data_IF_044421011557
#
_entry.id   IF_044421011557
#
_cell.length_a   1.000
_cell.length_b   1.000
_cell.length_c   1.000
_cell.angle_alpha   90.00
_cell.angle_beta   90.00
_cell.angle_gamma   90.00
#
_symmetry.space_group_name_H-M   'P 1'
#
loop_
_entity.id
_entity.type
_entity.pdbx_description
1 polymer ?
#
# COMPACT_ATOMS: atom_id res chain seq x y z
N UNK A 1 2.99 -0.77 -7.57
CA UNK A 1 3.10 -1.69 -7.39
C UNK A 1 3.59 -2.20 -5.68
N UNK A 2 4.24 -1.20 -4.98
CA UNK A 2 4.94 -2.12 -3.85
C UNK A 2 3.71 -2.19 -2.61
N UNK A 3 3.24 -0.80 -2.41
CA UNK A 3 2.42 -0.32 -1.38
C UNK A 3 1.21 0.28 -1.59
N UNK A 4 0.31 -0.59 -2.80
CA UNK A 4 -1.09 0.34 -3.43
C UNK A 4 -1.77 -0.95 -3.93
N UNK A 5 -1.92 -0.63 -4.89
CA UNK A 5 -3.05 -1.61 -5.97
C UNK A 5 -2.89 -2.99 -5.56
N UNK A 6 -1.98 -3.14 -5.63
CA UNK A 6 -0.89 -5.08 -6.17
C UNK A 6 -1.87 -5.73 -4.49
N UNK A 7 -0.89 -5.15 -3.56
CA UNK A 7 -0.59 -5.87 -1.89
C UNK A 7 -1.93 -5.45 -1.81
N UNK A 8 -2.84 -4.67 -1.69
CA UNK A 8 -4.08 -3.87 -1.32
C UNK A 8 -5.26 -5.01 -1.94
N UNK A 9 -4.69 -5.40 -3.01
CA UNK A 9 -5.80 -6.64 -3.94
C UNK A 9 -5.89 -7.92 -2.96
N UNK A 10 -4.73 -8.15 -2.91
CA UNK A 10 -4.55 -9.41 -2.13
C UNK A 10 -5.01 -9.41 -1.03
N UNK A 11 -5.03 -8.26 0.14
CA UNK A 11 -5.98 -8.49 1.48
C UNK A 11 -7.34 -8.08 1.34
N UNK A 12 -7.66 -7.62 -0.01
CA UNK A 12 -8.97 -7.21 -0.59
C UNK A 12 -9.55 -9.14 -0.72
N UNK A 13 -9.09 -9.66 -1.50
CA UNK A 13 -9.63 -10.87 -1.85
C UNK A 13 -9.59 -11.63 -0.71
N UNK A 14 -8.78 -11.48 0.32
CA UNK A 14 -8.84 -12.23 1.69
C UNK A 14 -9.84 -11.85 2.88
N UNK A 15 -10.00 -10.58 2.73
CA UNK A 15 -11.50 -9.80 3.44
C UNK A 15 -12.52 -10.18 2.30
N UNK A 16 -12.82 -10.87 1.23
CA UNK A 16 -13.92 -11.25 0.32
C UNK A 16 -14.11 -12.65 1.00
N UNK A 17 -12.77 -13.44 0.81
CA UNK A 17 -13.10 -14.79 1.70
C UNK A 17 -13.53 -14.90 2.96
N UNK A 18 -13.06 -14.12 3.58
CA UNK A 18 -13.26 -14.56 5.18
C UNK A 18 -14.93 -13.58 4.84
N UNK A 19 -15.67 -12.96 4.72
CA UNK A 19 -16.85 -12.51 4.78
C UNK A 19 -17.60 -14.22 3.85
N UNK A 20 -17.07 -14.28 2.80
CA UNK A 20 -17.88 -15.68 2.14
C UNK A 20 -17.54 -16.66 3.37
N UNK A 21 -17.19 -16.93 4.21
CA UNK A 21 -16.92 -17.98 4.45
C UNK A 21 -18.16 -17.91 6.37
N UNK A 22 -18.71 -16.58 6.23
CA UNK A 22 -19.80 -16.72 7.47
C UNK A 22 -21.08 -17.33 6.73
N UNK A 23 -21.05 -17.35 5.22
CA UNK A 23 -22.02 -17.66 4.19
C UNK A 23 -22.11 -19.04 4.43
N UNK A 24 -20.88 -19.70 5.12
CA UNK A 24 -20.70 -20.91 4.05
C UNK A 24 -22.05 -22.49 5.25
N UNK A 25 -22.58 -22.02 6.13
CA UNK A 25 -23.43 -22.77 6.26
C UNK A 25 -24.68 -22.83 5.88
N UNK A 26 -25.42 -21.62 5.14
CA UNK A 26 -26.55 -21.44 4.64
C UNK A 26 -26.19 -21.83 3.22
N UNK A 27 -25.17 -22.08 2.47
CA UNK A 27 -24.76 -22.70 1.69
C UNK A 27 -24.49 -24.49 1.87
N UNK A 28 -24.65 -24.90 3.11
CA UNK A 28 -25.01 -26.49 2.96
C UNK A 28 -23.67 -27.09 3.79
N UNK A 29 -22.45 -26.01 4.35
CA UNK A 29 -20.94 -26.59 4.56
C UNK A 29 -21.15 -26.38 5.73
N UNK A 30 -21.04 -27.49 6.55
CA UNK A 30 -19.63 -28.04 8.10
C UNK A 30 -18.60 -27.27 8.22
N UNK A 31 -18.88 -25.40 8.90
CA UNK A 31 -17.56 -25.16 9.35
C UNK A 31 -17.38 -25.04 10.33
N UNK A 32 -16.10 -25.60 11.14
CA UNK A 32 -15.62 -25.16 12.17
C UNK A 32 -14.96 -24.34 12.30
N UNK A 33 -14.61 -23.93 13.76
CA UNK A 33 -14.19 -22.10 14.00
C UNK A 33 -13.07 -22.33 13.36
N UNK A 34 -12.88 -20.96 12.49
CA UNK A 34 -12.08 -20.78 11.50
C UNK A 34 -11.09 -19.21 12.44
N UNK A 35 -9.83 -19.76 12.30
CA UNK A 35 -8.98 -18.78 12.73
C UNK A 35 -8.22 -18.27 11.41
N UNK A 36 -8.09 -16.75 11.51
CA UNK A 36 -7.08 -16.29 10.30
C UNK A 36 -5.67 -16.01 10.67
N UNK A 37 -4.56 -15.76 10.17
CA UNK A 37 -3.60 -15.75 10.57
C UNK A 37 -3.25 -14.78 9.38
N UNK A 38 -2.98 -13.42 10.12
CA UNK A 38 -2.34 -12.12 9.60
C UNK A 38 -1.12 -12.71 8.69
N UNK A 39 -0.20 -13.50 9.14
CA UNK A 39 1.40 -14.32 8.93
C UNK A 39 1.65 -14.26 7.65
N UNK A 40 1.00 -15.63 7.52
CA UNK A 40 0.26 -16.65 6.58
C UNK A 40 0.00 -15.78 5.16
N UNK A 41 -0.80 -14.77 5.13
CA UNK A 41 -1.13 -14.05 4.14
C UNK A 41 -0.28 -12.91 3.62
N UNK A 42 0.66 -12.16 4.38
CA UNK A 42 1.55 -11.03 4.14
C UNK A 42 2.93 -11.93 3.64
N UNK A 43 3.03 -12.76 4.00
CA UNK A 43 4.08 -13.62 3.29
C UNK A 43 4.07 -13.99 2.08
N UNK A 44 2.92 -14.44 1.66
CA UNK A 44 2.10 -14.52 0.28
C UNK A 44 2.25 -13.72 -0.63
N UNK A 45 1.62 -12.45 0.03
CA UNK A 45 1.48 -10.80 -1.04
C UNK A 45 3.31 -10.06 -0.76
N UNK A 46 3.84 -10.80 -0.17
CA UNK A 46 5.47 -9.96 -0.21
C UNK A 46 6.18 -10.58 -0.78
N UNK A 47 6.02 -12.29 -1.12
CA UNK A 47 6.33 -13.26 -2.34
C UNK A 47 5.85 -12.77 -3.33
N UNK A 48 4.51 -12.61 -3.68
CA UNK A 48 4.09 -11.95 -5.08
C UNK A 48 4.20 -10.77 -5.56
N UNK A 49 4.63 -9.35 -4.67
CA UNK A 49 5.38 -8.46 -4.84
C UNK A 49 6.34 -8.78 -5.20
N UNK A 50 7.49 -9.29 -4.45
CA UNK A 50 8.87 -9.35 -5.06
C UNK A 50 9.08 -9.88 -6.60
N UNK A 51 8.03 -10.94 -6.74
CA UNK A 51 8.02 -11.59 -8.22
C UNK A 51 7.82 -10.80 -9.28
N UNK A 52 6.85 -9.41 -8.80
CA UNK A 52 6.74 -8.64 -9.61
C UNK A 52 7.74 -7.76 -10.00
N UNK A 53 8.45 -7.21 -8.88
CA UNK A 53 9.72 -6.37 -8.94
C UNK A 53 10.96 -7.09 -10.23
N UNK A 54 10.90 -8.46 -9.84
CA UNK A 54 11.57 -9.22 -10.61
C UNK A 54 11.14 -8.75 -12.05
N UNK A 55 10.11 -9.17 -12.61
CA UNK A 55 9.18 -9.01 -13.63
C UNK A 55 9.47 -7.79 -13.94
N UNK A 56 9.32 -6.63 -13.63
CA UNK A 56 9.19 -4.75 -14.21
C UNK A 56 10.97 -4.82 -14.29
N UNK A 57 11.44 -5.47 -13.58
CA UNK A 57 13.22 -5.35 -13.78
C UNK A 57 13.51 -6.09 -15.33
N UNK A 58 13.17 -7.34 -15.35
CA UNK A 58 12.93 -7.60 -16.71
C UNK A 58 12.78 -7.31 -17.82
N UNK A 59 11.51 -6.56 -18.00
CA UNK A 59 11.19 -6.23 -18.56
C UNK A 59 11.29 -4.96 -19.23
N UNK A 60 12.24 -3.83 -18.15
CA UNK A 60 12.87 -2.51 -18.90
C UNK A 60 14.61 -3.16 -19.30
N UNK A 61 14.75 -4.44 -18.83
CA UNK A 61 15.97 -5.27 -19.44
C UNK A 61 15.79 -5.25 -20.45
N UNK A 62 14.54 -6.08 -21.37
CA UNK A 62 14.58 -6.60 -22.25
C UNK A 62 14.26 -5.34 -23.45
N UNK A 63 13.59 -4.49 -22.97
CA UNK A 63 13.37 -3.12 -23.54
C UNK A 63 14.86 -2.69 -23.88
N UNK A 64 16.11 -3.01 -23.72
CA UNK A 64 16.85 -2.25 -23.57
C UNK A 64 17.48 -0.99 -22.90
N UNK A 65 16.37 -0.86 -22.07
CA UNK A 65 16.14 0.85 -21.38
C UNK A 65 17.25 -0.03 -19.90
N UNK A 66 18.22 1.63 -19.89
CA UNK A 66 18.79 1.53 -18.45
C UNK A 66 18.07 2.02 -17.44
N UNK A 67 18.42 1.57 -16.40
CA UNK A 67 18.33 1.56 -14.79
C UNK A 67 19.51 2.07 -14.45
N UNK A 68 19.07 3.60 -14.18
CA UNK A 68 19.94 4.62 -13.20
C UNK A 68 19.25 4.17 -11.80
N UNK A 69 20.19 3.32 -10.87
CA UNK A 69 19.53 3.68 -9.56
C UNK A 69 20.21 4.58 -8.59
N UNK A 70 19.39 4.93 -7.93
CA UNK A 70 19.96 6.61 -7.07
C UNK A 70 18.45 7.38 -6.54
N UNK A 71 18.96 8.60 -6.18
CA UNK A 71 17.86 9.54 -6.16
C UNK A 71 18.51 11.06 -7.25
N UNK A 72 17.63 11.30 -8.10
CA UNK A 72 17.86 12.19 -9.10
C UNK A 72 17.30 13.33 -8.81
N UNK A 73 17.94 14.35 -8.98
CA UNK A 73 17.65 15.75 -8.75
C UNK A 73 18.05 16.83 -10.12
N UNK A 74 17.51 17.72 -10.68
CA UNK A 74 17.87 18.57 -11.56
C UNK A 74 19.01 19.56 -10.79
N UNK A 75 19.80 19.51 -11.65
CA UNK A 75 20.87 20.44 -11.66
C UNK A 75 20.57 21.72 -12.33
N UNK A 76 21.33 22.81 -11.84
CA UNK A 76 21.32 24.41 -12.58
C UNK A 76 22.05 24.54 -13.77
N UNK A 77 22.08 23.60 -14.81
CA UNK A 77 23.17 23.74 -16.02
C UNK A 77 21.71 24.43 -17.37
N UNK A 78 22.38 24.53 -17.94
CA UNK A 78 21.06 25.64 -19.00
C UNK A 78 20.18 24.68 -19.68
N UNK A 79 20.93 23.30 -20.06
CA UNK A 79 20.25 22.33 -20.70
C UNK A 79 19.86 21.54 -19.53
N UNK A 80 18.49 20.63 -19.62
CA UNK A 80 17.78 19.67 -18.88
C UNK A 80 18.86 18.94 -18.47
N UNK A 81 19.54 18.95 -17.35
CA UNK A 81 20.54 17.83 -16.97
C UNK A 81 19.53 17.28 -15.52
N UNK A 82 19.93 16.03 -15.01
CA UNK A 82 19.62 15.36 -13.96
C UNK A 82 20.95 14.57 -12.96
N UNK A 83 20.80 14.65 -11.88
CA UNK A 83 22.89 14.03 -11.43
C UNK A 83 21.85 12.98 -10.34
N UNK A 84 22.60 11.96 -10.63
CA UNK A 84 22.25 10.67 -9.68
C UNK A 84 23.63 9.89 -9.43
N UNK A 85 23.67 10.36 -7.82
CA UNK A 85 24.78 9.66 -7.18
C UNK A 85 26.18 10.36 -7.25
N UNK A 86 26.55 11.59 -8.09
CA UNK A 86 27.49 12.42 -8.39
C UNK A 86 27.67 12.50 -10.08
N UNK A 87 26.99 11.43 -10.90
CA UNK A 87 27.03 11.50 -12.03
C UNK A 87 25.85 12.32 -12.69
N UNK A 88 26.15 13.15 -14.04
CA UNK A 88 25.25 13.89 -14.81
C UNK A 88 24.68 12.96 -15.92
N UNK A 89 23.67 13.03 -16.44
CA UNK A 89 22.64 12.36 -17.49
C UNK A 89 21.43 14.14 -17.94
N UNK A 90 21.89 13.56 -19.53
CA UNK A 90 20.57 14.81 -20.07
C UNK A 90 20.05 14.25 -21.59
N UNK A 91 18.75 14.90 -21.64
CA UNK A 91 18.26 14.19 -23.11
C UNK A 91 17.32 15.83 -23.38
N UNK A 92 16.33 15.66 -24.75
CA UNK A 92 16.26 16.50 -24.99
C UNK A 92 14.57 16.57 -24.60
N UNK A 93 14.28 15.22 -23.72
CA UNK A 93 12.83 15.25 -23.17
C UNK A 93 13.59 14.70 -22.06
N UNK A 94 12.81 14.99 -20.95
CA UNK A 94 13.13 13.92 -19.53
C UNK A 94 10.99 14.52 -19.05
N UNK A 95 11.06 13.01 -18.59
CA UNK A 95 9.84 13.17 -17.81
C UNK A 95 9.65 12.62 -16.96
N UNK A 96 8.93 13.51 -15.63
CA UNK A 96 9.25 13.23 -14.38
C UNK A 96 7.77 12.59 -13.80
N UNK A 97 8.09 11.81 -13.34
CA UNK A 97 7.19 10.27 -12.66
C UNK A 97 7.51 10.35 -11.55
N UNK A 98 7.35 10.43 -10.69
CA UNK A 98 7.88 10.13 -9.17
C UNK A 98 6.82 10.04 -8.32
N UNK A 99 5.92 9.95 -8.50
CA UNK A 99 4.11 9.92 -7.93
C UNK A 99 4.12 10.47 -6.72
N UNK A 100 3.33 10.21 -5.73
CA UNK A 100 3.33 10.79 -4.31
C UNK A 100 3.64 10.21 -2.90
N UNK A 101 2.83 10.82 -1.93
CA UNK A 101 3.32 9.74 -0.78
C UNK A 101 2.08 10.29 -0.09
N UNK A 102 2.07 9.82 1.19
CA UNK A 102 0.73 9.83 1.75
C UNK A 102 0.96 11.42 2.58
N UNK A 103 0.10 11.75 3.35
CA UNK A 103 -0.09 13.12 3.94
C UNK A 103 -0.31 12.67 5.20
N UNK A 104 0.51 13.34 6.56
CA UNK A 104 0.18 13.41 7.84
C UNK A 104 0.25 14.36 8.71
N UNK A 105 -0.92 14.57 9.18
CA UNK A 105 -1.29 15.82 10.07
C UNK A 105 0.62 15.77 10.34
N UNK A 106 1.04 17.53 10.82
CA UNK A 106 1.94 17.99 11.58
C UNK A 106 2.03 18.00 13.21
N UNK A 107 2.72 17.60 13.88
CA UNK A 107 3.21 17.08 15.28
C UNK A 107 2.41 18.89 15.73
N UNK A 108 2.50 20.06 14.98
CA UNK A 108 2.18 21.17 15.73
C UNK A 108 0.57 21.36 15.35
N UNK A 109 0.12 20.71 14.34
CA UNK A 109 -1.55 20.39 14.47
C UNK A 109 -1.94 19.38 14.75
N UNK A 110 -1.63 18.73 14.96
CA UNK A 110 -2.01 16.81 15.90
C UNK A 110 -0.71 16.46 16.78
N UNK A 111 -0.70 17.11 18.34
CA UNK A 111 0.36 16.18 19.06
C UNK A 111 0.47 14.76 19.02
N UNK A 112 1.03 14.22 18.34
CA UNK A 112 0.86 12.77 18.35
C UNK A 112 0.71 11.99 16.80
N UNK A 113 0.18 13.23 16.65
CA UNK A 113 0.01 12.37 15.01
C UNK A 113 0.92 11.50 14.25
N UNK A 114 2.61 11.82 14.65
CA UNK A 114 3.62 11.04 14.16
C UNK A 114 3.69 9.32 14.88
N UNK A 115 2.84 9.05 15.46
CA UNK A 115 2.80 8.18 16.35
C UNK A 115 1.83 6.98 15.59
N UNK A 116 0.63 7.66 14.41
CA UNK A 116 0.07 6.73 13.91
C UNK A 116 0.94 6.19 12.72
N UNK A 117 0.33 5.41 11.79
CA UNK A 117 0.71 5.11 10.12
C UNK A 117 -0.10 5.28 8.99
N UNK A 118 0.54 5.10 7.73
CA UNK A 118 -0.50 5.71 6.67
C UNK A 118 -0.51 3.96 6.06
N UNK A 119 -0.96 4.25 4.62
CA UNK A 119 -1.33 3.49 3.70
C UNK A 119 0.32 2.32 3.77
N UNK A 120 1.25 2.93 3.58
CA UNK A 120 2.57 2.25 3.73
C UNK A 120 2.93 1.50 4.89
N UNK A 121 2.77 1.88 6.16
CA UNK A 121 2.89 1.65 7.30
C UNK A 121 1.78 0.22 7.43
N UNK A 122 0.76 -0.04 6.94
CA UNK A 122 -0.47 -0.79 6.89
C UNK A 122 0.01 -2.22 6.32
N UNK A 123 0.93 -1.80 5.25
CA UNK A 123 1.53 -2.99 4.51
C UNK A 123 2.92 -3.74 5.31
N UNK A 124 3.47 -2.47 5.90
CA UNK A 124 4.28 -3.43 7.30
C UNK A 124 3.79 -4.35 8.30
N UNK A 125 2.82 -3.97 8.75
CA UNK A 125 1.94 -4.56 9.65
C UNK A 125 2.69 -6.31 9.71
N UNK A 126 3.16 -6.63 10.77
CA UNK A 126 3.31 -8.39 10.79
C UNK A 126 2.08 -9.42 11.83
N UNK A 127 1.22 -8.01 12.28
CA UNK A 127 0.21 -8.98 12.83
C UNK A 127 -1.28 -8.32 12.41
N UNK A 128 -2.54 -8.69 12.89
CA UNK A 128 -3.68 -8.67 12.84
C UNK A 128 -3.71 -7.16 13.87
N UNK A 129 -3.84 -5.96 14.37
CA UNK A 129 -3.96 -4.97 15.02
C UNK A 129 -5.71 -5.24 15.87
N UNK A 130 -5.04 -5.63 17.25
CA UNK A 130 -7.10 -5.81 17.89
C UNK A 130 -7.97 -5.01 17.67
N UNK A 131 -7.23 -3.60 17.37
CA UNK A 131 -8.24 -2.83 17.20
C UNK A 131 -7.67 -1.04 16.43
N UNK A 132 -8.26 -0.94 15.76
CA UNK A 132 -7.70 0.07 14.70
C UNK A 132 -8.71 1.03 14.70
N UNK A 133 -8.11 2.02 14.49
CA UNK A 133 -8.68 3.60 14.11
C UNK A 133 -8.21 3.99 12.86
N UNK A 134 -9.09 4.61 11.67
CA UNK A 134 -8.98 4.81 10.28
C UNK A 134 -9.05 6.69 10.28
N UNK A 135 -8.45 7.23 9.92
CA UNK A 135 -8.60 8.52 9.75
C UNK A 135 -8.93 9.11 8.06
N UNK A 136 -10.12 9.17 7.77
CA UNK A 136 -10.49 9.67 6.60
C UNK A 136 -11.87 9.46 5.78
N UNK A 137 -11.90 9.61 5.02
CA UNK A 137 -13.04 9.64 4.21
C UNK A 137 -13.06 9.04 2.66
N UNK A 138 -11.92 8.96 2.29
CA UNK A 138 -11.59 8.81 0.77
C UNK A 138 -11.31 6.99 0.63
N UNK A 139 -11.15 6.73 -0.73
CA UNK A 139 -11.20 5.35 -1.07
C UNK A 139 -10.49 4.32 -0.11
N UNK A 140 -8.98 5.11 0.13
CA UNK A 140 -8.19 4.22 0.92
C UNK A 140 -8.33 3.91 2.34
N UNK A 141 -9.28 4.88 3.16
CA UNK A 141 -9.68 5.01 4.35
C UNK A 141 -10.87 3.68 4.21
N UNK A 142 -11.81 4.17 3.33
CA UNK A 142 -13.03 2.70 3.21
C UNK A 142 -12.48 0.98 3.10
N UNK A 143 -11.31 1.17 2.27
CA UNK A 143 -10.85 0.05 2.18
C UNK A 143 -10.17 -0.99 3.11
N UNK A 144 -8.93 -0.12 3.90
CA UNK A 144 -8.37 -0.31 4.42
C UNK A 144 -8.88 -0.67 5.86
N UNK A 145 -10.31 0.36 6.33
CA UNK A 145 -11.24 -0.33 7.48
C UNK A 145 -11.94 -1.35 7.04
N UNK A 146 -13.23 -1.61 5.65
CA UNK A 146 -13.27 -2.55 5.48
C UNK A 146 -12.35 -3.76 5.36
N UNK A 147 -11.11 -3.84 5.00
CA UNK A 147 -10.71 -4.97 4.97
C UNK A 147 -9.93 -5.69 6.49
N UNK A 148 -9.15 -4.29 7.58
CA UNK A 148 -9.18 -4.58 8.79
C UNK A 148 -10.57 -5.17 9.73
N UNK A 149 -11.80 -4.48 9.64
CA UNK A 149 -12.67 -5.18 10.19
C UNK A 149 -13.22 -6.58 10.16
N UNK A 150 -13.46 -6.53 8.91
CA UNK A 150 -13.78 -7.99 8.55
C UNK A 150 -12.62 -8.95 8.48
N UNK A 151 -11.53 -8.73 9.00
CA UNK A 151 -10.46 -9.50 9.21
C UNK A 151 -10.64 -9.89 10.98
N UNK A 152 -11.55 -8.80 11.44
CA UNK A 152 -11.04 -9.06 12.77
C UNK A 152 -10.91 -8.16 13.79
N UNK A 153 -10.41 -7.04 13.79
CA UNK A 153 -10.06 -5.84 14.16
C UNK A 153 -11.30 -5.05 14.55
N UNK A 154 -11.08 -4.68 15.64
CA UNK A 154 -12.37 -3.70 16.21
C UNK A 154 -12.27 -2.35 15.62
N UNK A 155 -12.78 -2.07 14.34
CA UNK A 155 -12.06 -0.87 13.52
C UNK A 155 -13.31 0.24 14.00
N UNK A 156 -12.25 1.19 13.74
CA UNK A 156 -13.34 2.67 13.51
C UNK A 156 -13.19 3.29 12.47
N UNK A 157 -14.25 4.31 11.47
CA UNK A 157 -13.58 4.98 10.43
C UNK A 157 -13.97 6.68 11.06
N UNK A 158 -12.91 7.01 11.25
CA UNK A 158 -13.30 8.76 11.76
C UNK A 158 -13.32 9.60 10.29
N UNK A 159 -14.61 10.17 10.35
CA UNK A 159 -14.81 11.26 9.16
C UNK A 159 -14.95 12.34 9.36
N UNK A 160 -14.96 13.56 8.36
CA UNK A 160 -15.23 14.81 9.64
C UNK A 160 -16.65 15.16 8.89
N UNK A 161 -17.44 14.58 8.28
CA UNK A 161 -18.75 14.86 7.81
C UNK A 161 -19.70 13.37 8.03
N UNK A 162 -20.77 13.34 7.64
CA UNK A 162 -22.10 12.79 7.36
C UNK A 162 -21.94 11.16 7.06
N UNK A 163 -20.96 11.15 5.63
CA UNK A 163 -20.39 10.25 5.08
C UNK A 163 -19.37 10.33 4.12
N UNK A 164 -19.24 9.06 3.64
CA UNK A 164 -17.82 8.41 3.47
C UNK A 164 -18.16 8.53 1.39
N UNK A 165 -16.41 8.87 0.31
CA UNK A 165 -16.90 9.08 -0.60
C UNK A 165 -17.62 10.31 -1.35
#
# INVERSE_FOLDING_TARGET
>A
VNVGCVPKKVMWNTAVHAEFIHDHADYGFETPGVKFNWRTIKEKRDAYVRRLNDIYENNVKKAHIDIIRGYGKFTADPEPTIEVEGKKYTAPHILIATGGRPAVPSDSEIPGASLGMTSDGFFDLEELPRRSVIVGAGYIAVEIAGILSTLGSKSSLLIRHDQVL
#
